data_IF_379633927582
#
_entry.id   IF_379633927582
#
_cell.length_a   1.000
_cell.length_b   1.000
_cell.length_c   1.000
_cell.angle_alpha   90.00
_cell.angle_beta   90.00
_cell.angle_gamma   90.00
#
_symmetry.space_group_name_H-M   'P 1'
#
loop_
_entity.id
_entity.type
_entity.pdbx_description
1 polymer ?
#
# COMPACT_ATOMS: atom_id res chain seq x y z
N UNK A 1 1.18 2.91 -7.02
CA UNK A 1 1.37 3.09 -5.30
C UNK A 1 0.07 3.06 -4.82
N UNK A 2 -0.33 2.47 -3.92
CA UNK A 2 -1.83 2.54 -3.52
C UNK A 2 -1.79 3.43 -2.45
N UNK A 3 -0.76 3.28 -1.60
CA UNK A 3 -0.13 4.02 -0.26
C UNK A 3 -0.81 5.91 -0.65
N UNK A 4 -0.11 6.32 -1.60
CA UNK A 4 -0.56 8.17 -2.09
C UNK A 4 -1.71 8.02 -2.56
N UNK A 5 -2.62 6.78 -3.20
CA UNK A 5 -3.83 7.26 -3.39
C UNK A 5 -4.52 6.64 -2.30
N UNK A 6 -4.89 6.11 -1.51
CA UNK A 6 -5.48 5.78 0.30
C UNK A 6 -5.07 6.86 0.65
N UNK A 7 -4.15 7.76 0.86
CA UNK A 7 -3.88 8.83 1.25
C UNK A 7 -4.29 10.45 1.09
N UNK A 8 -4.68 10.29 -0.17
CA UNK A 8 -5.34 11.54 -0.91
C UNK A 8 -6.63 11.26 -0.58
N UNK A 9 -7.38 9.99 -0.71
CA UNK A 9 -8.41 9.70 -0.35
C UNK A 9 -9.32 10.13 1.12
N UNK A 10 -8.47 9.18 1.69
CA UNK A 10 -9.16 9.78 3.10
C UNK A 10 -8.46 10.93 3.86
N UNK A 11 -7.36 11.91 3.58
CA UNK A 11 -7.89 13.44 3.02
C UNK A 11 -8.69 13.72 3.13
N UNK A 12 -9.44 13.54 1.95
CA UNK A 12 -10.85 13.97 1.49
C UNK A 12 -11.89 13.49 2.42
N UNK A 13 -12.16 11.59 3.14
CA UNK A 13 -12.50 11.55 3.52
C UNK A 13 -13.81 10.98 2.91
N UNK A 14 -13.48 10.02 1.67
CA UNK A 14 -14.09 9.19 0.67
C UNK A 14 -14.01 8.07 0.66
N UNK A 15 -14.45 7.04 0.48
CA UNK A 15 -14.75 6.01 0.01
C UNK A 15 -14.74 5.19 -1.36
N UNK A 16 -14.35 4.05 -1.58
CA UNK A 16 -14.33 3.69 -3.30
C UNK A 16 -15.53 2.70 -2.87
N UNK A 17 -16.59 2.10 -3.60
CA UNK A 17 -17.25 1.32 -3.97
C UNK A 17 -16.55 0.20 -4.75
N UNK A 18 -17.67 -1.13 -5.11
CA UNK A 18 -16.75 -2.47 -5.68
C UNK A 18 -16.05 -2.92 -5.71
N UNK A 19 -15.45 -2.69 -3.77
CA UNK A 19 -14.50 -3.54 -3.05
C UNK A 19 -12.97 -2.70 -3.95
N UNK A 20 -13.28 -1.49 -5.09
CA UNK A 20 -11.63 -1.00 -5.47
C UNK A 20 -10.51 -1.12 -4.50
N UNK A 21 -10.83 -0.61 -3.18
CA UNK A 21 -9.98 -0.18 -2.24
C UNK A 21 -9.08 -1.74 -2.46
N UNK A 22 -9.16 -2.79 -1.46
CA UNK A 22 -8.68 -3.70 -1.66
C UNK A 22 -8.12 -4.42 -2.68
N UNK A 23 -8.50 -4.06 -4.21
CA UNK A 23 -7.95 -4.62 -5.53
C UNK A 23 -6.61 -3.79 -5.54
N UNK A 24 -7.31 -2.49 -5.39
CA UNK A 24 -5.99 -1.42 -5.73
C UNK A 24 -4.84 -1.65 -4.56
N UNK A 25 -5.18 -2.36 -3.70
CA UNK A 25 -3.80 -2.52 -2.08
C UNK A 25 -2.99 -3.79 -2.95
N UNK A 26 -4.13 -5.07 -3.52
CA UNK A 26 -3.46 -5.76 -3.82
C UNK A 26 -2.63 -6.26 -4.93
N UNK A 27 -2.81 -5.22 -5.95
CA UNK A 27 -2.30 -4.16 -6.60
C UNK A 27 -1.05 -4.36 -6.49
N UNK A 28 -0.51 -3.52 -6.02
CA UNK A 28 0.15 -2.55 -5.94
C UNK A 28 1.42 -3.38 -4.91
N UNK A 29 0.77 -4.01 -3.98
CA UNK A 29 1.28 -5.31 -2.91
C UNK A 29 1.88 -5.97 -4.13
N UNK A 30 1.85 -6.59 -4.74
CA UNK A 30 2.14 -7.58 -6.24
C UNK A 30 3.12 -7.21 -6.92
N UNK A 31 2.43 -5.74 -7.51
CA UNK A 31 3.73 -5.37 -8.73
C UNK A 31 5.33 -4.58 -8.15
N UNK A 32 4.80 -4.25 -7.04
CA UNK A 32 6.45 -4.06 -6.69
C UNK A 32 7.59 -4.97 -6.30
N UNK A 33 7.03 -5.63 -5.90
CA UNK A 33 8.13 -7.45 -5.79
C UNK A 33 8.58 -7.65 -7.22
N UNK A 34 7.57 -7.81 -8.33
CA UNK A 34 7.64 -8.05 -9.62
C UNK A 34 8.61 -7.44 -10.15
N UNK A 35 8.52 -5.52 -9.82
CA UNK A 35 8.99 -4.69 -10.24
C UNK A 35 10.70 -4.64 -10.16
N UNK A 36 10.84 -5.33 -8.86
CA UNK A 36 12.16 -5.24 -8.10
C UNK A 36 13.25 -6.15 -8.39
N UNK A 37 12.40 -7.63 -8.57
CA UNK A 37 12.99 -8.90 -9.29
C UNK A 37 13.35 -8.28 -10.53
N UNK A 38 12.87 -7.97 -11.59
CA UNK A 38 12.54 -7.45 -13.50
C UNK A 38 13.46 -6.88 -12.95
N UNK A 39 13.85 -5.48 -12.26
CA UNK A 39 14.73 -4.87 -12.30
C UNK A 39 16.17 -5.76 -12.14
N UNK A 40 15.99 -5.95 -11.00
CA UNK A 40 17.41 -6.98 -10.90
C UNK A 40 17.47 -7.79 -11.97
N UNK A 41 16.85 -8.57 -12.59
CA UNK A 41 17.58 -9.79 -13.49
C UNK A 41 17.45 -9.10 -14.93
N UNK A 42 17.11 -7.86 -15.46
CA UNK A 42 17.35 -6.56 -16.57
C UNK A 42 19.17 -6.23 -16.41
N UNK A 43 18.99 -5.90 -15.01
CA UNK A 43 20.59 -5.44 -14.71
C UNK A 43 21.61 -6.86 -15.10
N UNK A 44 21.12 -7.85 -14.18
CA UNK A 44 21.84 -9.03 -14.85
C UNK A 44 22.36 -9.46 -16.11
N UNK A 45 21.41 -9.42 -17.22
CA UNK A 45 21.45 -9.92 -18.22
C UNK A 45 22.13 -8.28 -18.83
N UNK A 46 22.30 -7.32 -18.26
CA UNK A 46 22.80 -6.43 -19.30
C UNK A 46 24.49 -6.46 -19.10
N UNK A 47 24.86 -7.03 -17.55
CA UNK A 47 26.18 -6.76 -17.24
C UNK A 47 27.06 -8.29 -17.63
N UNK A 48 26.03 -9.60 -18.18
CA UNK A 48 26.31 -11.03 -18.26
C UNK A 48 27.15 -10.49 -19.93
N UNK A 49 28.33 -11.04 -20.35
CA UNK A 49 28.67 -11.18 -21.64
C UNK A 49 27.99 -11.77 -22.29
N UNK A 50 27.90 -11.13 -23.77
CA UNK A 50 27.00 -11.89 -24.88
C UNK A 50 27.41 -13.20 -25.22
N UNK A 51 26.31 -14.13 -25.02
CA UNK A 51 26.67 -15.50 -25.17
C UNK A 51 26.38 -16.64 -24.07
N UNK A 52 26.85 -15.71 -23.05
CA UNK A 52 26.94 -16.54 -21.72
C UNK A 52 25.17 -16.37 -21.30
N UNK A 53 24.42 -15.35 -21.06
CA UNK A 53 23.11 -15.45 -21.26
C UNK A 53 22.53 -16.53 -21.13
N UNK A 54 22.07 -17.06 -20.40
CA UNK A 54 20.87 -18.50 -20.09
C UNK A 54 19.00 -17.60 -19.92
N UNK A 55 18.91 -17.31 -21.22
CA UNK A 55 17.06 -16.60 -20.53
C UNK A 55 16.61 -17.50 -20.07
N UNK A 56 16.40 -18.69 -19.94
CA UNK A 56 15.50 -20.00 -19.10
C UNK A 56 16.09 -20.01 -17.80
N UNK A 57 17.58 -20.09 -17.69
CA UNK A 57 17.74 -20.24 -16.46
C UNK A 57 17.92 -18.95 -15.48
N UNK A 58 17.67 -18.00 -15.96
CA UNK A 58 17.17 -16.47 -15.70
C UNK A 58 15.26 -16.53 -15.46
N UNK A 59 15.16 -16.72 -16.10
CA UNK A 59 13.33 -17.03 -16.18
C UNK A 59 12.95 -18.53 -14.97
N UNK A 60 13.10 -19.55 -14.63
CA UNK A 60 13.45 -20.02 -13.32
C UNK A 60 13.87 -19.75 -12.32
N UNK A 61 15.49 -18.69 -12.12
CA UNK A 61 15.23 -18.05 -11.33
C UNK A 61 14.37 -17.15 -10.54
N UNK A 62 13.84 -16.58 -11.12
CA UNK A 62 12.59 -15.28 -10.91
C UNK A 62 11.54 -16.30 -10.47
N UNK A 63 11.11 -17.51 -10.92
CA UNK A 63 10.35 -18.28 -10.28
C UNK A 63 10.72 -19.00 -8.85
N UNK A 64 11.97 -19.39 -8.87
CA UNK A 64 12.03 -20.04 -7.48
C UNK A 64 12.18 -18.66 -6.57
N UNK A 65 12.78 -17.35 -6.98
CA UNK A 65 13.32 -16.47 -6.24
C UNK A 65 11.39 -15.73 -5.32
N UNK A 66 10.74 -16.11 -6.45
CA UNK A 66 9.07 -15.45 -6.09
C UNK A 66 8.31 -16.78 -5.02
N UNK A 67 8.74 -18.12 -5.17
CA UNK A 67 8.21 -19.32 -5.01
C UNK A 67 8.67 -18.94 -3.40
N UNK A 68 10.07 -18.71 -2.95
CA UNK A 68 11.17 -18.58 -2.25
C UNK A 68 10.76 -18.02 -0.60
N UNK A 69 10.20 -16.36 -2.05
CA UNK A 69 9.62 -15.20 -0.82
C UNK A 69 8.40 -15.63 -0.40
N UNK A 70 7.03 -16.43 -1.28
CA UNK A 70 5.93 -16.06 -0.78
C UNK A 70 5.88 -17.12 0.39
N UNK A 71 6.87 -17.93 0.20
CA UNK A 71 7.07 -19.69 1.51
C UNK A 71 7.48 -18.65 2.81
N UNK A 72 8.48 -18.00 2.55
CA UNK A 72 9.55 -17.51 3.81
C UNK A 72 8.48 -16.42 4.21
N UNK A 73 7.43 -15.33 3.36
CA UNK A 73 6.74 -14.94 3.84
C UNK A 73 5.89 -15.55 4.50
N UNK A 74 4.90 -16.02 4.39
CA UNK A 74 3.95 -16.91 5.30
C UNK A 74 4.45 -17.72 6.29
N UNK A 75 5.59 -18.63 6.14
CA UNK A 75 5.92 -18.92 7.54
C UNK A 75 6.59 -18.17 8.93
N UNK A 76 7.67 -17.18 8.01
CA UNK A 76 7.87 -16.02 8.98
C UNK A 76 6.91 -14.80 9.25
N UNK A 77 5.98 -14.81 8.31
CA UNK A 77 4.81 -14.22 9.08
C UNK A 77 3.88 -14.54 9.84
N UNK A 78 3.27 -16.36 9.81
CA UNK A 78 3.05 -16.84 11.27
C UNK A 78 3.65 -16.95 12.32
N UNK A 79 4.86 -17.30 12.32
CA UNK A 79 6.08 -17.10 13.53
C UNK A 79 5.88 -15.61 14.03
N UNK A 80 5.99 -14.39 13.60
CA UNK A 80 5.74 -13.23 13.80
C UNK A 80 4.60 -12.94 14.60
N UNK A 81 2.99 -13.58 14.10
CA UNK A 81 2.34 -13.26 15.03
C UNK A 81 1.52 -14.20 16.06
N UNK A 82 2.76 -15.65 16.02
CA UNK A 82 3.02 -16.41 17.27
C UNK A 82 3.65 -15.66 18.17
N UNK A 83 4.92 -15.02 17.93
CA UNK A 83 6.02 -14.31 19.06
C UNK A 83 5.24 -13.28 19.46
N UNK A 84 4.15 -12.25 18.56
CA UNK A 84 3.53 -11.28 19.19
C UNK A 84 2.51 -11.69 20.54
N UNK A 85 1.94 -13.05 19.80
CA UNK A 85 0.68 -13.23 21.04
C UNK A 85 1.50 -14.39 21.73
N UNK A 86 2.61 -15.02 22.16
CA UNK A 86 3.08 -15.15 23.16
C UNK A 86 4.38 -14.79 23.98
N UNK A 87 5.14 -13.55 23.46
CA UNK A 87 5.24 -12.35 24.43
C UNK A 87 4.86 -11.75 25.23
N UNK A 88 4.72 -11.74 26.58
CA UNK A 88 3.91 -11.07 27.39
C UNK A 88 4.66 -9.62 27.71
N UNK A 89 5.05 -8.66 27.16
CA UNK A 89 5.56 -7.33 26.96
C UNK A 89 4.91 -6.13 28.10
N UNK A 90 5.50 -6.03 29.26
CA UNK A 90 4.51 -5.06 30.15
C UNK A 90 4.15 -3.64 29.68
N UNK A 91 5.16 -3.32 28.83
CA UNK A 91 4.99 -2.24 27.77
C UNK A 91 4.66 -2.69 26.36
N UNK A 92 3.51 -1.70 26.31
CA UNK A 92 2.77 -1.64 25.07
C UNK A 92 3.25 -1.40 23.83
N UNK A 93 4.35 0.14 24.02
CA UNK A 93 4.81 0.35 23.16
C UNK A 93 6.04 -0.24 22.48
N UNK A 94 6.61 -1.21 22.96
CA UNK A 94 7.34 -2.22 22.37
C UNK A 94 7.11 -3.21 21.73
N UNK A 95 5.44 -3.66 21.34
CA UNK A 95 5.00 -4.40 20.55
C UNK A 95 5.29 -3.65 18.85
N UNK A 96 4.76 -2.83 18.53
CA UNK A 96 5.08 -1.86 17.12
C UNK A 96 6.77 -1.86 16.70
N UNK A 97 7.60 -2.02 18.05
CA UNK A 97 8.93 -1.80 17.70
C UNK A 97 9.85 -3.49 17.50
N UNK A 98 8.59 -4.72 18.19
CA UNK A 98 9.02 -5.76 17.80
C UNK A 98 8.72 -6.47 16.50
N UNK A 99 7.25 -5.98 16.34
CA UNK A 99 6.83 -6.14 14.65
C UNK A 99 8.06 -5.17 13.61
N UNK A 100 8.12 -4.56 14.00
CA UNK A 100 9.62 -3.47 12.91
C UNK A 100 10.92 -4.87 12.81
N UNK A 101 11.39 -5.09 14.04
CA UNK A 101 12.33 -6.19 13.78
C UNK A 101 12.17 -7.07 13.31
N UNK A 102 10.58 -7.80 13.21
CA UNK A 102 10.33 -9.12 12.58
C UNK A 102 10.61 -8.74 10.90
N UNK A 103 9.76 -7.27 10.54
CA UNK A 103 9.75 -6.70 9.43
C UNK A 103 11.40 -6.83 8.69
N UNK A 104 12.24 -6.31 9.08
CA UNK A 104 13.91 -6.74 9.30
C UNK A 104 14.24 -8.21 8.82
N UNK A 105 13.61 -8.62 10.01
CA UNK A 105 14.16 -10.10 9.84
C UNK A 105 13.77 -10.67 8.99
N UNK A 106 12.79 -10.95 8.37
CA UNK A 106 12.24 -11.56 7.74
C UNK A 106 12.44 -10.97 6.18
N UNK A 107 12.47 -9.60 5.97
CA UNK A 107 13.29 -9.15 4.79
C UNK A 107 14.80 -9.87 4.36
N UNK A 108 15.78 -9.65 5.84
CA UNK A 108 17.18 -10.17 5.44
C UNK A 108 17.23 -11.91 5.66
N UNK A 109 16.54 -12.71 5.92
CA UNK A 109 16.38 -14.33 6.33
C UNK A 109 16.12 -14.35 4.87
N UNK A 110 14.93 -14.13 4.10
CA UNK A 110 14.86 -14.06 2.61
C UNK A 110 15.56 -14.19 1.72
N UNK A 111 15.87 -12.76 1.71
CA UNK A 111 16.74 -12.44 0.80
C UNK A 111 18.51 -13.07 1.02
N UNK A 112 18.65 -13.55 2.16
CA UNK A 112 19.81 -14.46 2.94
C UNK A 112 20.23 -15.75 1.42
N UNK A 113 18.47 -16.41 2.19
CA UNK A 113 18.01 -17.58 0.94
C UNK A 113 17.58 -17.37 -0.43
N UNK A 114 17.95 -16.08 -1.15
CA UNK A 114 18.01 -15.90 -2.45
C UNK A 114 16.72 -16.01 -3.21
N UNK A 115 15.51 -15.62 -1.36
CA UNK A 115 13.96 -15.19 -2.20
C UNK A 115 13.96 -13.96 -2.39
N UNK A 116 12.59 -13.30 -2.44
CA UNK A 116 12.85 -11.91 -2.81
C UNK A 116 11.88 -11.49 -1.34
N UNK A 117 12.88 -10.75 -0.82
CA UNK A 117 12.34 -9.80 0.67
C UNK A 117 10.95 -8.85 0.47
N UNK A 118 10.95 -8.27 -0.43
CA UNK A 118 9.68 -7.83 -0.70
C UNK A 118 8.72 -8.47 -0.76
N UNK A 119 8.58 -9.20 -1.19
CA UNK A 119 7.13 -9.99 -1.56
C UNK A 119 7.20 -10.73 -0.35
N UNK A 120 8.32 -11.05 0.82
CA UNK A 120 7.99 -12.21 1.85
C UNK A 120 7.66 -11.34 2.76
N UNK A 121 7.87 -9.93 3.24
CA UNK A 121 7.78 -8.86 4.24
C UNK A 121 6.05 -8.45 3.93
N UNK A 122 5.71 -8.25 2.11
CA UNK A 122 4.03 -8.36 1.79
C UNK A 122 3.37 -9.11 2.34
N UNK A 123 3.67 -10.56 2.33
CA UNK A 123 3.22 -12.12 2.61
C UNK A 123 2.72 -12.03 3.78
N UNK A 124 3.77 -11.73 4.92
CA UNK A 124 3.83 -11.81 6.16
C UNK A 124 2.92 -10.51 6.80
N UNK A 125 3.35 -9.79 5.78
CA UNK A 125 2.35 -8.59 6.59
C UNK A 125 0.63 -8.88 6.27
N UNK A 126 0.31 -9.27 5.25
CA UNK A 126 -1.25 -9.96 4.80
C UNK A 126 -1.19 -11.00 6.40
N UNK A 127 -0.32 -12.15 6.54
CA UNK A 127 -0.59 -13.07 7.58
C UNK A 127 -0.73 -12.22 9.04
N UNK A 128 0.43 -11.76 9.42
CA UNK A 128 0.04 -10.64 10.66
C UNK A 128 -1.70 -9.73 10.49
N UNK A 129 -2.29 -8.69 9.49
CA UNK A 129 -3.06 -7.79 9.16
C UNK A 129 -4.45 -9.27 9.68
N UNK A 130 -3.86 -10.59 8.93
CA UNK A 130 -5.56 -10.71 9.01
C UNK A 130 -5.52 -12.00 10.16
N UNK A 131 -4.57 -12.07 11.12
CA UNK A 131 -4.64 -12.64 12.52
C UNK A 131 -4.92 -11.54 13.57
N UNK A 132 -5.31 -12.21 15.13
CA UNK A 132 -5.35 -11.28 16.18
C UNK A 132 -4.22 -11.53 16.84
N UNK A 133 -3.63 -9.96 16.74
CA UNK A 133 -2.31 -9.80 17.56
C UNK A 133 -3.01 -9.23 18.61
N UNK A 134 -1.53 -9.24 19.82
CA UNK A 134 -1.53 -8.39 21.20
C UNK A 134 -1.72 -6.57 20.86
N UNK A 135 -2.45 -6.00 21.37
CA UNK A 135 -2.27 -4.39 21.14
C UNK A 135 -2.22 -3.98 19.56
N UNK A 136 -2.83 -4.80 18.70
CA UNK A 136 -3.11 -4.52 17.41
C UNK A 136 -3.21 -2.82 16.62
N UNK A 137 -4.08 -1.79 17.41
CA UNK A 137 -4.41 -0.92 17.31
C UNK A 137 -2.92 0.20 17.65
N UNK A 138 -2.42 0.04 18.73
CA UNK A 138 -0.87 0.61 19.22
C UNK A 138 -0.16 0.08 18.01
N UNK A 139 0.22 -1.19 17.44
CA UNK A 139 0.45 -1.13 16.15
C UNK A 139 0.52 -0.35 15.18
N UNK A 140 -0.82 -0.94 14.98
CA UNK A 140 -1.16 0.07 13.90
C UNK A 140 -1.02 1.32 13.38
N UNK A 141 -1.18 2.22 14.81
CA UNK A 141 -1.30 3.67 14.74
C UNK A 141 0.34 3.75 14.64
N UNK A 142 0.90 3.08 15.09
CA UNK A 142 2.46 3.14 15.58
C UNK A 142 2.95 3.27 13.39
N UNK A 143 2.65 2.38 13.05
CA UNK A 143 3.03 2.19 11.57
C UNK A 143 2.69 3.05 10.23
N UNK A 144 0.78 3.36 11.08
CA UNK A 144 1.25 4.71 10.25
C UNK A 144 1.45 5.97 10.15
N UNK A 145 1.83 6.12 11.40
CA UNK A 145 2.78 7.43 11.79
C UNK A 145 4.15 7.12 11.26
N UNK A 146 5.06 5.88 11.00
CA UNK A 146 5.90 5.48 10.97
C UNK A 146 6.18 5.87 9.28
N UNK A 147 5.31 5.06 8.02
CA UNK A 147 4.94 5.25 6.85
C UNK A 147 4.66 6.58 6.52
N UNK A 148 4.26 7.42 7.09
CA UNK A 148 3.83 9.09 6.45
C UNK A 148 5.16 9.64 6.74
N UNK A 149 6.34 9.28 8.20
CA UNK A 149 7.47 9.65 8.10
C UNK A 149 8.64 9.57 7.14
N UNK A 150 8.31 7.87 6.98
CA UNK A 150 9.50 7.61 5.46
C UNK A 150 8.94 8.07 4.29
N UNK A 151 7.61 8.09 4.25
CA UNK A 151 7.35 8.95 2.85
C UNK A 151 8.16 10.21 2.47
N UNK A 152 7.53 10.98 3.83
CA UNK A 152 8.45 12.43 3.95
C UNK A 152 9.89 12.28 3.55
N UNK A 153 10.84 11.00 3.99
CA UNK A 153 12.15 11.76 4.07
C UNK A 153 12.85 10.63 2.99
N UNK A 154 12.17 10.03 2.49
CA UNK A 154 12.12 9.58 0.90
C UNK A 154 11.68 9.93 0.33
N UNK A 155 10.70 11.39 0.09
CA UNK A 155 10.71 11.88 -1.20
C UNK A 155 11.33 12.90 -0.97
N UNK A 156 11.92 13.37 -0.04
CA UNK A 156 13.01 14.59 0.21
C UNK A 156 14.44 14.03 -0.13
N UNK A 157 14.98 12.97 0.31
CA UNK A 157 16.28 12.25 -0.16
C UNK A 157 15.99 12.31 -2.08
N UNK A 158 15.30 11.44 -2.22
CA UNK A 158 15.10 11.28 -3.42
C UNK A 158 15.38 12.76 -4.44
N UNK A 159 13.99 13.74 -3.90
CA UNK A 159 14.02 15.15 -4.51
C UNK A 159 15.62 15.78 -4.59
N UNK A 160 16.65 15.56 -3.61
CA UNK A 160 17.86 16.00 -3.21
C UNK A 160 18.88 15.24 -4.25
N UNK A 161 18.60 14.13 -4.82
CA UNK A 161 19.40 13.49 -5.85
C UNK A 161 19.04 13.94 -6.94
N UNK A 162 18.27 14.25 -7.45
CA UNK A 162 17.73 15.02 -8.66
C UNK A 162 18.59 16.35 -9.03
N UNK A 163 19.43 16.45 -10.20
CA UNK A 163 19.51 17.57 -10.79
C UNK A 163 18.69 18.34 -11.74
N UNK A 164 17.91 19.64 -11.21
CA UNK A 164 16.19 20.00 -12.29
C UNK A 164 17.37 20.47 -13.73
N UNK A 165 18.44 20.84 -13.63
CA UNK A 165 18.50 20.97 -15.16
C UNK A 165 19.32 19.49 -15.85
N UNK A 166 18.94 18.66 -15.34
CA UNK A 166 19.25 17.29 -16.49
C UNK A 166 17.65 16.96 -16.75
N UNK A 167 17.18 17.31 -15.88
CA UNK A 167 15.18 16.97 -16.33
C UNK A 167 15.01 17.71 -17.54
N UNK A 168 15.77 18.88 -17.94
CA UNK A 168 14.78 19.80 -19.06
C UNK A 168 15.11 19.31 -20.21
N UNK A 169 16.29 18.74 -20.76
CA UNK A 169 16.62 18.15 -21.92
C UNK A 169 15.96 17.02 -22.09
N UNK A 170 15.28 16.46 -20.98
CA UNK A 170 14.56 15.05 -21.77
C UNK A 170 12.99 15.20 -21.08
N UNK A 171 12.77 16.27 -21.03
CA UNK A 171 11.18 16.65 -20.54
C UNK A 171 10.52 16.41 -21.49
N UNK A 172 10.84 16.37 -22.94
CA UNK A 172 9.91 15.94 -24.19
C UNK A 172 9.85 14.72 -24.07
N UNK A 173 11.15 13.62 -23.97
CA UNK A 173 10.91 12.28 -23.94
C UNK A 173 10.19 11.87 -22.68
N UNK A 174 10.17 11.88 -21.22
CA UNK A 174 9.77 11.26 -20.18
C UNK A 174 8.01 11.83 -20.41
N UNK A 175 7.81 13.10 -21.09
CA UNK A 175 6.17 13.24 -21.20
C UNK A 175 6.06 12.71 -22.49
N UNK A 176 6.42 12.26 -23.31
CA UNK A 176 6.21 11.44 -24.22
C UNK A 176 5.61 9.97 -23.61
N UNK A 177 6.70 9.43 -23.06
CA UNK A 177 6.51 8.12 -22.46
C UNK A 177 5.26 8.12 -21.14
N UNK A 178 5.83 9.43 -20.28
CA UNK A 178 4.68 9.16 -19.08
C UNK A 178 2.89 9.11 -20.07
N UNK A 179 2.83 10.14 -21.17
CA UNK A 179 1.37 10.23 -21.30
C UNK A 179 1.05 8.41 -22.00
N UNK A 180 2.19 8.04 -22.78
CA UNK A 180 2.28 7.11 -23.60
C UNK A 180 1.56 5.67 -22.31
N UNK A 181 1.96 5.99 -21.40
CA UNK A 181 2.30 4.89 -20.22
C UNK A 181 1.10 5.26 -19.46
N UNK A 182 0.06 6.51 -19.14
CA UNK A 182 -1.07 6.71 -18.65
C UNK A 182 -2.25 6.22 -19.41
N UNK A 183 -2.04 7.15 -20.70
CA UNK A 183 -3.62 7.18 -21.51
C UNK A 183 -3.37 5.32 -22.56
N UNK A 184 -2.39 4.88 -22.71
CA UNK A 184 -2.30 3.84 -23.45
C UNK A 184 -2.11 2.34 -22.86
N UNK A 185 -0.46 2.14 -22.17
CA UNK A 185 -0.09 1.08 -21.93
C UNK A 185 -1.01 0.75 -20.62
N UNK A 186 -1.13 1.46 -19.44
CA UNK A 186 -1.96 1.26 -18.37
C UNK A 186 -3.61 0.68 -18.69
N UNK A 187 -4.44 1.66 -19.78
CA UNK A 187 -5.85 0.91 -19.61
C UNK A 187 -5.66 -0.25 -20.86
N UNK A 188 -4.93 -0.49 -21.54
CA UNK A 188 -4.70 -1.98 -22.03
C UNK A 188 -4.52 -3.11 -21.16
N UNK A 189 -3.57 -2.55 -20.61
CA UNK A 189 -3.01 -3.97 -19.44
C UNK A 189 -4.16 -3.60 -18.18
N UNK A 190 -5.11 -3.41 -18.35
CA UNK A 190 -6.03 -3.59 -17.01
C UNK A 190 -7.16 -4.09 -17.58
N UNK A 191 -7.84 -3.63 -18.82
CA UNK A 191 -8.83 -3.96 -19.37
C UNK A 191 -8.60 -5.50 -20.29
N UNK A 192 -7.17 -5.69 -20.47
CA UNK A 192 -7.47 -7.32 -20.82
C UNK A 192 -6.96 -8.34 -19.63
N UNK A 193 -6.16 -7.53 -18.88
CA UNK A 193 -5.90 -8.14 -16.99
C UNK A 193 -7.57 -8.75 -16.77
N UNK A 194 -8.52 -7.54 -16.57
CA UNK A 194 -9.54 -7.80 -16.05
C UNK A 194 -10.64 -8.20 -17.00
N UNK A 195 -10.20 -8.56 -18.21
CA UNK A 195 -11.13 -9.00 -19.28
C UNK A 195 -12.25 -10.19 -18.41
N UNK A 196 -11.81 -11.03 -18.02
CA UNK A 196 -11.97 -12.38 -17.70
C UNK A 196 -13.58 -12.20 -16.20
N UNK A 197 -13.04 -10.56 -15.45
CA UNK A 197 -13.83 -10.37 -14.26
C UNK A 197 -15.02 -9.76 -14.81
N UNK A 198 -16.13 -10.55 -14.92
CA UNK A 198 -17.22 -9.83 -15.92
C UNK A 198 -18.08 -8.94 -14.95
N UNK A 199 -18.00 -9.34 -13.70
CA UNK A 199 -18.93 -8.60 -12.38
C UNK A 199 -18.02 -7.11 -11.97
N UNK A 200 -17.21 -6.68 -12.39
CA UNK A 200 -16.63 -5.63 -12.68
C UNK A 200 -17.03 -4.61 -13.62
N UNK A 201 -17.65 -3.59 -12.94
CA UNK A 201 -18.10 -2.73 -13.87
C UNK A 201 -17.11 -1.79 -15.11
N UNK A 202 -17.21 -1.41 -15.94
CA UNK A 202 -16.41 -0.57 -17.16
C UNK A 202 -15.82 0.41 -16.21
N UNK A 203 -16.82 1.11 -15.40
CA UNK A 203 -16.42 2.66 -14.55
C UNK A 203 -15.24 2.15 -13.77
N UNK A 204 -15.86 1.12 -13.21
CA UNK A 204 -14.49 0.41 -12.06
C UNK A 204 -13.50 -0.04 -12.73
N UNK A 205 -13.03 -0.27 -13.96
CA UNK A 205 -12.31 -0.77 -14.66
C UNK A 205 -11.25 0.70 -15.42
N UNK A 206 -12.10 1.88 -15.65
CA UNK A 206 -11.64 3.01 -15.87
C UNK A 206 -10.86 3.51 -15.05
N UNK A 207 -11.18 3.27 -14.07
CA UNK A 207 -10.98 4.45 -12.53
C UNK A 207 -9.63 3.49 -11.98
N UNK A 208 -9.37 2.28 -12.10
CA UNK A 208 -8.33 1.38 -12.04
C UNK A 208 -7.38 1.69 -12.86
N UNK A 209 -7.28 2.15 -14.54
CA UNK A 209 -6.14 2.57 -15.11
C UNK A 209 -5.94 4.20 -15.12
N UNK A 210 -6.89 4.60 -14.67
CA UNK A 210 -6.73 6.19 -14.13
C UNK A 210 -5.78 6.19 -13.09
N UNK A 211 -6.01 5.35 -11.90
CA UNK A 211 -5.34 5.28 -10.77
C UNK A 211 -4.17 5.16 -10.53
N UNK A 212 -3.59 4.36 -11.54
CA UNK A 212 -2.21 4.06 -11.59
C UNK A 212 -1.06 4.94 -11.25
N UNK A 213 -1.00 5.86 -9.68
CA UNK A 213 -0.27 6.58 -9.32
C UNK A 213 0.94 6.07 -9.35
N UNK A 214 2.14 6.74 -9.90
CA UNK A 214 3.47 6.29 -9.68
C UNK A 214 4.45 7.00 -8.42
N UNK A 215 4.16 6.22 -7.37
CA UNK A 215 4.99 6.77 -6.41
C UNK A 215 6.49 6.90 -6.09
N UNK A 216 7.01 6.87 -4.73
CA UNK A 216 8.48 6.73 -4.84
C UNK A 216 9.10 5.47 -4.97
N UNK A 217 8.43 4.22 -5.08
CA UNK A 217 9.05 3.08 -5.27
C UNK A 217 9.56 3.06 -6.57
N UNK A 218 9.63 3.15 -7.76
CA UNK A 218 9.85 3.21 -9.43
C UNK A 218 11.21 4.26 -8.99
N UNK A 219 11.18 4.98 -8.50
CA UNK A 219 12.36 5.78 -8.51
C UNK A 219 13.34 5.44 -7.39
N UNK A 220 12.87 4.52 -6.52
CA UNK A 220 13.82 4.13 -6.00
C UNK A 220 14.37 2.80 -6.58
N UNK A 221 14.15 1.79 -7.23
CA UNK A 221 13.90 0.95 -8.14
C UNK A 221 15.11 1.60 -9.46
N UNK A 222 15.01 2.74 -9.90
CA UNK A 222 15.99 3.54 -10.79
C UNK A 222 17.26 4.32 -10.31
N UNK A 223 17.51 3.62 -8.98
CA UNK A 223 18.87 4.08 -8.63
C UNK A 223 19.35 2.60 -8.54
N UNK A 224 18.87 1.28 -9.02
CA UNK A 224 19.90 0.03 -8.62
C UNK A 224 21.08 0.07 -10.05
N UNK A 225 20.37 0.64 -11.12
CA UNK A 225 21.07 1.05 -12.64
C UNK A 225 21.94 1.55 -11.99
N UNK A 226 22.09 2.85 -11.75
CA UNK A 226 22.77 3.70 -10.96
C UNK A 226 23.79 2.93 -10.45
N UNK A 227 23.82 2.36 -9.20
CA UNK A 227 24.24 1.56 -8.53
C UNK A 227 24.97 0.45 -9.37
N UNK A 228 24.77 -0.63 -9.94
CA UNK A 228 25.40 -1.26 -10.79
C UNK A 228 25.76 -0.45 -12.03
N UNK A 229 26.24 0.63 -12.30
CA UNK A 229 26.97 1.66 -13.39
C UNK A 229 26.52 1.07 -14.51
N UNK A 230 25.27 0.57 -15.02
CA UNK A 230 25.20 0.36 -16.50
C UNK A 230 25.03 1.40 -17.42
N UNK A 231 24.82 1.24 -18.50
CA UNK A 231 25.17 2.27 -19.42
C UNK A 231 23.78 3.18 -19.39
N UNK A 232 24.00 4.32 -19.77
CA UNK A 232 22.84 5.49 -19.26
C UNK A 232 21.46 5.47 -18.32
N UNK A 233 22.17 4.67 -17.39
CA UNK A 233 21.87 4.75 -15.95
C UNK A 233 21.51 6.06 -15.03
N UNK A 234 22.13 7.30 -15.49
CA UNK A 234 21.44 8.57 -15.16
C UNK A 234 20.53 9.06 -16.29
N UNK A 235 20.28 8.64 -17.30
CA UNK A 235 18.96 9.10 -17.92
C UNK A 235 18.13 8.15 -17.24
N UNK A 236 17.96 7.02 -17.56
CA UNK A 236 16.54 6.13 -16.91
C UNK A 236 16.23 6.59 -15.41
N UNK A 237 17.06 7.02 -14.50
CA UNK A 237 17.04 7.66 -13.50
C UNK A 237 16.10 8.66 -13.72
N UNK A 238 16.35 10.00 -14.25
CA UNK A 238 16.11 10.95 -14.51
C UNK A 238 14.41 11.16 -15.19
N UNK A 239 14.24 10.44 -16.31
CA UNK A 239 13.42 9.42 -16.93
C UNK A 239 12.50 9.12 -15.97
N UNK A 240 12.79 8.09 -15.11
CA UNK A 240 11.73 7.11 -14.25
C UNK A 240 11.45 8.88 -13.23
N UNK A 241 12.25 9.48 -13.01
CA UNK A 241 11.63 10.53 -11.82
C UNK A 241 11.17 11.56 -12.66
N UNK A 242 11.14 12.36 -13.50
CA UNK A 242 10.18 13.01 -14.70
C UNK A 242 9.21 12.31 -14.87
N UNK A 243 8.65 11.32 -14.85
CA UNK A 243 7.62 10.95 -15.24
C UNK A 243 6.68 10.62 -14.06
N UNK A 244 7.44 10.08 -12.84
CA UNK A 244 6.81 10.15 -10.93
C UNK A 244 5.68 11.63 -10.74
N UNK A 245 6.68 12.35 -11.13
CA UNK A 245 6.81 14.23 -10.21
C UNK A 245 5.13 14.09 -11.63
N UNK A 246 5.44 14.02 -12.87
CA UNK A 246 4.20 14.28 -14.07
C UNK A 246 3.10 13.52 -13.49
N UNK A 247 3.15 11.70 -13.16
CA UNK A 247 1.76 11.63 -12.51
C UNK A 247 0.77 11.57 -11.07
N UNK A 248 2.12 12.22 -10.60
CA UNK A 248 1.79 12.91 -9.32
C UNK A 248 1.07 14.06 -9.49
N UNK A 249 1.39 15.09 -10.14
CA UNK A 249 0.84 16.43 -10.41
C UNK A 249 -0.61 16.15 -11.07
N UNK A 250 -0.35 15.41 -12.31
CA UNK A 250 -1.74 15.19 -13.08
C UNK A 250 -2.48 14.21 -12.30
N UNK A 251 -2.25 12.67 -11.86
CA UNK A 251 -3.26 11.69 -11.17
C UNK A 251 -3.70 12.16 -10.02
N UNK A 252 -2.76 12.36 -9.32
CA UNK A 252 -2.55 12.23 -7.86
C UNK A 252 -3.90 13.63 -8.10
N UNK A 253 -3.77 14.51 -8.37
CA UNK A 253 -4.87 15.69 -8.16
C UNK A 253 -6.16 15.54 -8.41
N UNK A 254 -6.21 14.42 -9.37
CA UNK A 254 -7.02 13.69 -10.02
C UNK A 254 -8.10 12.94 -9.80
N UNK A 255 -7.50 11.91 -8.30
CA UNK A 255 -7.79 10.76 -8.32
C UNK A 255 -9.64 10.60 -7.79
N UNK A 256 -9.31 12.09 -6.76
CA UNK A 256 -10.44 12.02 -5.92
C UNK A 256 -11.74 12.41 -7.30
N UNK A 257 -11.68 13.45 -7.92
CA UNK A 257 -12.45 13.65 -9.28
C UNK A 257 -13.05 12.92 -9.81
N UNK A 258 -11.76 12.10 -10.51
CA UNK A 258 -12.52 10.69 -11.23
C UNK A 258 -13.53 10.02 -10.57
N UNK A 259 -12.98 10.10 -9.31
CA UNK A 259 -14.03 8.51 -8.64
C UNK A 259 -15.68 9.35 -8.41
N UNK A 260 -15.22 10.60 -8.29
CA UNK A 260 -16.39 11.48 -8.05
C UNK A 260 -16.84 11.19 -9.71
N UNK A 261 -16.82 11.46 -10.70
CA UNK A 261 -16.92 11.41 -12.05
C UNK A 261 -17.67 10.23 -12.66
N UNK A 262 -17.53 9.28 -12.25
CA UNK A 262 -17.69 8.14 -12.58
C UNK A 262 -18.30 7.32 -11.45
N UNK A 263 -18.65 7.59 -10.44
CA UNK A 263 -20.37 7.89 -9.35
C UNK A 263 -19.58 6.45 -8.34
N UNK A 264 -18.56 6.33 -8.24
CA UNK A 264 -17.48 5.36 -8.03
C UNK A 264 -17.25 5.75 -6.25
N UNK A 265 -17.46 7.21 -5.39
CA UNK A 265 -17.15 7.42 -4.47
C UNK A 265 -18.36 7.08 -3.89
N UNK A 266 -17.95 6.96 -2.22
CA UNK A 266 -18.74 6.75 -1.32
C UNK A 266 -18.46 7.40 0.26
N UNK A 267 -19.29 7.72 1.08
CA UNK A 267 -18.85 7.94 2.25
C UNK A 267 -17.40 7.11 3.32
N UNK A 268 -16.70 7.40 3.30
CA UNK A 268 -16.34 6.23 4.28
C UNK A 268 -16.93 6.04 5.17
N UNK A 269 -16.98 5.24 5.40
CA UNK A 269 -17.91 4.27 6.56
C UNK A 269 -17.09 4.71 7.98
N UNK A 270 -18.02 5.55 9.15
CA UNK A 270 -17.17 6.31 10.41
C UNK A 270 -16.83 5.10 10.84
N UNK A 271 -15.40 4.67 10.76
CA UNK A 271 -14.79 3.72 11.15
C UNK A 271 -15.32 3.93 12.91
N UNK A 272 -15.67 3.16 13.55
CA UNK A 272 -16.18 3.27 15.15
C UNK A 272 -15.65 4.04 16.02
N UNK A 273 -16.24 4.77 16.84
CA UNK A 273 -15.83 5.87 17.80
C UNK A 273 -14.86 7.12 17.79
N UNK A 274 -15.85 8.16 17.71
CA UNK A 274 -14.96 9.78 17.34
C UNK A 274 -14.86 9.64 19.03
N UNK A 275 -14.83 8.75 19.62
CA UNK A 275 -14.98 9.37 21.24
C UNK A 275 -13.31 8.65 22.03
N UNK A 276 -12.49 8.46 20.80
CA UNK A 276 -10.89 8.28 21.47
C UNK A 276 -10.92 7.59 22.51
N UNK A 277 -11.77 6.61 23.12
CA UNK A 277 -11.95 5.52 24.17
C UNK A 277 -11.72 4.33 23.62
N UNK A 278 -10.69 3.69 24.16
CA UNK A 278 -9.85 2.22 24.22
C UNK A 278 -10.68 1.22 25.23
N UNK A 279 -11.94 0.94 24.81
CA UNK A 279 -12.61 -0.49 25.31
C UNK A 279 -11.70 -1.54 25.54
N UNK A 280 -11.13 -2.12 26.55
CA UNK A 280 -10.81 -3.51 26.63
C UNK A 280 -11.17 -4.33 25.60
N UNK A 281 -10.03 -4.90 25.15
CA UNK A 281 -10.47 -6.26 23.80
C UNK A 281 -10.98 -7.72 24.55
N UNK A 282 -11.51 -7.38 26.09
CA UNK A 282 -11.96 -8.60 26.72
C UNK A 282 -13.44 -7.95 26.85
N UNK A 283 -13.57 -7.26 26.71
CA UNK A 283 -15.28 -6.44 26.47
C UNK A 283 -15.97 -6.92 25.03
N UNK A 284 -16.59 -7.79 24.97
CA UNK A 284 -17.47 -8.33 23.45
C UNK A 284 -18.61 -7.17 23.65
N UNK A 285 -18.36 -5.61 23.32
CA UNK A 285 -19.31 -4.65 23.34
C UNK A 285 -18.90 -3.80 22.14
N UNK A 286 -19.80 -3.52 21.33
CA UNK A 286 -19.68 -2.39 20.18
C UNK A 286 -20.23 -1.71 20.59
N UNK A 287 -19.66 -0.18 20.57
CA UNK A 287 -19.85 0.91 20.71
C UNK A 287 -20.17 1.52 19.36
N UNK A 288 -21.74 2.21 19.33
CA UNK A 288 -22.74 2.85 18.54
C UNK A 288 -22.87 4.02 19.34
N UNK A 289 -22.99 5.28 18.16
CA UNK A 289 -23.06 6.22 18.26
C UNK A 289 -25.13 6.23 17.90
N UNK A 290 -25.72 7.04 18.75
CA UNK A 290 -27.36 6.86 18.37
C UNK A 290 -27.69 8.16 18.13
N UNK A 291 -28.10 9.16 17.26
CA UNK A 291 -28.54 10.20 17.39
C UNK A 291 -30.14 10.10 18.15
N UNK A 292 -30.19 10.75 18.79
CA UNK A 292 -31.69 11.24 19.96
C UNK A 292 -32.47 12.12 18.76
N UNK A 293 -33.30 11.26 18.12
CA UNK A 293 -34.47 12.04 17.82
C UNK A 293 -35.76 12.24 18.67
N UNK A 294 -36.68 13.09 18.22
CA UNK A 294 -37.44 13.22 18.94
C UNK A 294 -38.44 12.58 19.72
N UNK A 295 -38.66 11.73 18.66
CA UNK A 295 -39.41 9.88 18.79
C UNK A 295 -38.75 9.36 19.75
N UNK A 296 -37.71 9.62 20.10
CA UNK A 296 -37.28 9.05 21.39
C UNK A 296 -37.82 9.06 22.62
N UNK A 297 -37.72 10.48 22.71
CA UNK A 297 -37.44 11.36 24.10
C UNK A 297 -39.69 11.41 24.34
N UNK A 298 -40.02 10.46 23.21
CA UNK A 298 -42.13 10.49 24.14
C UNK A 298 -42.04 10.38 25.42
N UNK A 299 -41.16 9.83 26.34
CA UNK A 299 -41.49 9.34 27.85
C UNK A 299 -40.41 9.94 29.14
N UNK A 300 -40.09 10.82 28.65
CA UNK A 300 -39.42 12.21 28.96
C UNK A 300 -37.93 12.79 28.95
N UNK A 301 -36.95 13.67 29.24
CA UNK A 301 -36.22 14.15 28.62
C UNK A 301 -34.90 13.82 29.32
N UNK A 302 -34.37 12.67 30.15
CA UNK A 302 -34.00 12.19 30.99
C UNK A 302 -33.70 10.79 30.52
N UNK A 303 -32.04 11.13 30.90
CA UNK A 303 -31.41 9.61 30.28
C UNK A 303 -31.96 8.06 30.55
N UNK A 304 -33.15 8.09 31.37
CA UNK A 304 -33.32 6.59 32.65
C UNK A 304 -34.47 6.82 31.38
N UNK A 305 -35.60 7.38 30.68
CA UNK A 305 -36.48 7.53 30.10
C UNK A 305 -36.30 7.13 28.33
N UNK A 306 -35.35 7.07 28.10
CA UNK A 306 -34.73 6.62 26.81
C UNK A 306 -34.80 5.33 27.12
N UNK A 307 -35.84 4.17 26.11
CA UNK A 307 -35.78 2.80 25.95
C UNK A 307 -34.57 2.34 25.03
N UNK A 308 -33.25 2.20 25.72
CA UNK A 308 -32.42 1.98 25.01
C UNK A 308 -32.15 0.19 25.54
N UNK A 309 -31.74 -0.77 24.35
CA UNK A 309 -31.76 -2.28 24.42
C UNK A 309 -30.98 -2.89 25.71
N UNK A 310 -31.49 -4.11 25.91
CA UNK A 310 -30.89 -4.58 27.52
C UNK A 310 -29.43 -4.92 27.25
N UNK A 311 -28.61 -4.31 28.27
CA UNK A 311 -27.46 -4.57 28.32
C UNK A 311 -26.83 -3.49 27.73
N UNK A 312 -27.13 -2.09 27.51
CA UNK A 312 -26.46 -0.93 26.43
C UNK A 312 -26.41 -0.10 27.95
N UNK A 313 -24.91 -0.05 27.80
CA UNK A 313 -24.24 1.61 29.21
C UNK A 313 -24.02 2.79 27.91
N UNK A 314 -24.79 3.08 28.99
CA UNK A 314 -24.01 5.17 28.23
C UNK A 314 -22.93 5.44 28.40
N UNK A 315 -22.42 5.99 27.83
CA UNK A 315 -20.56 6.27 28.16
C UNK A 315 -20.75 7.72 27.86
N UNK A 316 -21.52 8.58 27.06
CA UNK A 316 -21.27 9.61 26.91
C UNK A 316 -22.62 10.16 26.00
N UNK A 317 -22.88 11.76 26.58
CA UNK A 317 -23.89 12.06 25.95
C UNK A 317 -23.40 13.65 25.58
N UNK A 318 -23.38 13.60 24.13
CA UNK A 318 -22.95 15.04 23.25
C UNK A 318 -24.03 16.44 23.03
#
# INVERSE_FOLDING_TARGET
DSASVFSILRSKKQGLKEQLRPMLELESGSNDPMAYMLTLLLIQIIQTPAGETNLWYSFLMFIVQMSVGAVAGFLLGKMAVWLMNRLNIGNQSLYPILLLACVFFIFSITELVKGNGYLAVYIAGLVVGNHKIQHKKSVTTFFDGFTWLFQIVMFLTLGLLVNPRDLLPIAGLGLLVGFFMIILARPISVFLCLAPFRQMSTKAKVYVSWVGLRGAVPIIFATYPLIAQIPYASLIFNVVFFITIVSLLIQGTTVSSMANLLNLSEKEPKQGNDFGMELPEEIKSAMSEIEVADNLLVNGNRLMDLSLPDNTLVVMVK
#
